data_IF_648738840456
#
_entry.id   IF_648738840456
#
_cell.length_a   1.000
_cell.length_b   1.000
_cell.length_c   1.000
_cell.angle_alpha   90.00
_cell.angle_beta   90.00
_cell.angle_gamma   90.00
#
_symmetry.space_group_name_H-M   'P 1'
#
loop_
_entity.id
_entity.type
_entity.pdbx_description
1 polymer ?
#
# COMPACT_ATOMS: atom_id res chain seq x y z
N UNK A 1 -1.83 -32.85 -6.51
CA UNK A 1 -2.29 -34.22 -6.25
C UNK A 1 -2.89 -34.23 -5.13
N UNK A 2 -3.65 -33.84 -4.52
CA UNK A 2 -5.17 -34.29 -4.42
C UNK A 2 -5.16 -35.59 -4.39
N UNK A 3 -5.64 -36.13 -3.05
CA UNK A 3 -6.50 -36.16 -1.91
C UNK A 3 -6.39 -36.77 -0.83
N UNK A 4 -7.24 -35.99 -0.12
CA UNK A 4 -6.87 -36.11 1.73
C UNK A 4 -8.24 -37.05 1.74
N UNK A 5 -8.10 -38.28 1.51
CA UNK A 5 -9.11 -38.72 1.67
C UNK A 5 -8.72 -39.60 3.88
N UNK A 6 -9.81 -39.29 4.14
CA UNK A 6 -9.90 -39.23 5.62
C UNK A 6 -10.55 -40.85 5.21
N UNK A 7 -9.39 -41.60 5.90
CA UNK A 7 -9.77 -43.63 5.64
C UNK A 7 -9.71 -43.61 7.21
N UNK A 8 -11.02 -43.96 7.63
CA UNK A 8 -10.82 -44.64 9.33
C UNK A 8 -10.86 -45.87 9.39
N UNK A 9 -9.93 -46.46 9.69
CA UNK A 9 -9.77 -47.91 9.91
C UNK A 9 -9.91 -48.39 10.70
N UNK A 10 -10.49 -49.68 11.02
CA UNK A 10 -10.52 -50.22 12.73
C UNK A 10 -9.10 -50.66 13.00
N UNK A 11 -8.51 -50.70 14.12
CA UNK A 11 -6.89 -50.40 15.01
C UNK A 11 -6.73 -51.69 14.53
N UNK A 12 -7.45 -52.48 14.48
CA UNK A 12 -6.89 -54.27 14.54
C UNK A 12 -6.21 -54.35 12.93
N UNK A 13 -6.59 -53.66 12.02
CA UNK A 13 -6.41 -53.81 10.37
C UNK A 13 -5.42 -52.87 10.66
N UNK A 14 -5.20 -52.08 11.01
CA UNK A 14 -4.00 -50.94 10.83
C UNK A 14 -2.97 -51.22 11.70
N UNK A 15 -2.91 -52.46 12.75
CA UNK A 15 -1.90 -52.69 13.36
C UNK A 15 -1.00 -54.25 12.39
N UNK A 16 -2.03 -54.89 11.76
CA UNK A 16 -1.44 -55.80 11.04
C UNK A 16 -0.54 -55.25 9.66
N UNK A 17 -0.77 -54.39 9.19
CA UNK A 17 -0.02 -53.70 8.15
C UNK A 17 1.30 -52.64 8.54
N UNK A 18 1.14 -52.18 9.67
CA UNK A 18 2.10 -51.28 10.16
C UNK A 18 3.62 -52.10 10.08
N UNK A 19 4.65 -51.18 10.15
CA UNK A 19 6.17 -51.82 10.73
C UNK A 19 5.87 -51.22 11.81
N UNK A 20 6.86 -51.75 12.72
CA UNK A 20 6.92 -51.50 14.44
C UNK A 20 8.22 -49.82 14.22
N UNK A 21 8.24 -49.65 13.32
CA UNK A 21 8.84 -47.84 13.51
C UNK A 21 7.52 -46.69 13.82
N UNK A 22 7.71 -46.45 14.36
CA UNK A 22 6.76 -45.25 14.71
C UNK A 22 7.63 -43.78 15.00
N UNK A 23 7.43 -43.33 13.90
CA UNK A 23 7.93 -42.14 14.00
C UNK A 23 7.87 -40.60 13.81
N UNK A 24 7.42 -40.83 15.53
CA UNK A 24 6.91 -39.61 16.17
C UNK A 24 8.02 -38.26 15.92
N UNK A 25 6.90 -37.33 14.94
CA UNK A 25 7.13 -35.50 14.35
C UNK A 25 7.24 -35.01 15.83
N UNK A 26 7.28 -34.70 16.65
CA UNK A 26 7.29 -33.54 17.34
C UNK A 26 7.65 -32.03 16.82
N UNK A 27 6.35 -31.25 16.67
CA UNK A 27 6.61 -29.55 15.81
C UNK A 27 7.15 -29.01 17.44
N UNK A 28 8.65 -28.92 17.17
CA UNK A 28 9.21 -28.49 18.22
C UNK A 28 9.56 -26.65 17.08
N UNK A 29 8.53 -26.19 17.23
CA UNK A 29 8.48 -25.39 16.88
C UNK A 29 9.56 -23.74 17.08
N UNK A 30 10.28 -23.68 18.31
CA UNK A 30 11.32 -23.23 19.05
C UNK A 30 12.84 -23.27 18.05
N UNK A 31 12.78 -24.15 17.77
CA UNK A 31 14.18 -24.25 17.09
C UNK A 31 14.48 -24.10 16.22
N UNK A 32 13.76 -24.46 15.06
CA UNK A 32 13.70 -23.84 13.67
C UNK A 32 13.62 -22.03 13.43
N UNK A 33 13.17 -21.19 14.95
CA UNK A 33 13.57 -19.87 15.03
C UNK A 33 15.59 -19.06 14.99
N UNK A 34 15.37 -20.36 16.00
CA UNK A 34 17.20 -20.55 16.07
C UNK A 34 17.90 -20.48 15.13
N UNK A 35 18.15 -21.39 14.76
CA UNK A 35 19.12 -21.81 13.19
C UNK A 35 18.54 -21.41 12.07
N UNK A 36 17.42 -20.33 11.79
CA UNK A 36 17.79 -19.43 11.24
C UNK A 36 17.64 -18.15 11.71
N UNK A 37 19.31 -16.94 11.40
CA UNK A 37 18.91 -16.47 12.45
C UNK A 37 17.91 -15.30 11.77
N UNK A 38 16.63 -15.04 12.50
CA UNK A 38 15.70 -14.01 12.43
C UNK A 38 16.11 -13.86 13.78
N UNK A 39 16.96 -12.32 14.09
CA UNK A 39 17.64 -11.80 15.00
C UNK A 39 16.36 -10.85 14.81
N UNK A 40 15.49 -10.94 15.77
CA UNK A 40 14.11 -10.55 15.97
C UNK A 40 14.41 -8.84 16.84
N UNK A 41 15.63 -8.24 16.60
CA UNK A 41 15.85 -6.70 17.31
C UNK A 41 16.33 -6.04 15.89
N UNK A 42 16.20 -6.30 14.98
CA UNK A 42 16.64 -5.33 14.47
C UNK A 42 15.85 -4.28 13.62
N UNK A 43 16.02 -3.17 14.10
CA UNK A 43 15.23 -1.87 13.83
C UNK A 43 14.93 -2.30 12.60
N UNK A 44 13.80 -2.27 11.74
CA UNK A 44 13.97 -2.36 10.37
C UNK A 44 14.86 -1.67 9.17
N UNK A 45 15.57 -2.55 8.59
CA UNK A 45 16.11 -1.56 7.70
C UNK A 45 15.58 -0.34 7.40
N UNK A 46 14.15 -0.57 6.54
CA UNK A 46 13.28 0.15 5.87
C UNK A 46 13.23 1.40 6.68
N UNK A 47 13.40 1.58 8.33
CA UNK A 47 13.09 3.01 9.38
C UNK A 47 14.02 3.59 9.00
N UNK A 48 15.60 3.17 8.64
CA UNK A 48 16.52 3.52 8.03
C UNK A 48 17.07 4.47 6.99
N UNK A 49 16.08 3.92 5.92
CA UNK A 49 16.17 4.91 4.62
C UNK A 49 15.15 6.41 4.91
N UNK A 50 14.20 5.72 5.71
CA UNK A 50 13.03 6.53 6.41
C UNK A 50 13.91 7.93 7.33
N UNK A 51 14.82 7.81 7.78
CA UNK A 51 15.03 8.16 8.89
C UNK A 51 16.31 9.25 8.01
N UNK A 52 16.44 8.60 7.22
CA UNK A 52 18.05 9.73 6.19
C UNK A 52 17.21 11.17 5.70
N UNK A 53 15.86 11.06 5.25
CA UNK A 53 15.19 12.07 4.44
C UNK A 53 14.65 12.81 5.76
N UNK A 54 14.22 12.71 6.90
CA UNK A 54 13.85 14.20 7.99
C UNK A 54 13.85 15.05 7.46
N UNK A 55 14.79 16.23 6.71
CA UNK A 55 14.83 17.05 6.78
C UNK A 55 13.87 17.73 5.08
N UNK A 56 13.68 17.13 4.67
CA UNK A 56 12.65 17.05 3.25
C UNK A 56 10.95 17.19 3.94
N UNK A 57 11.08 15.84 4.75
CA UNK A 57 9.63 15.33 5.72
C UNK A 57 9.36 17.37 6.37
N UNK A 58 10.33 17.92 7.13
CA UNK A 58 9.72 19.45 7.35
C UNK A 58 9.93 19.89 6.72
N UNK A 59 10.50 20.04 5.30
CA UNK A 59 10.35 21.25 4.23
C UNK A 59 8.53 20.73 3.67
N UNK A 60 8.22 19.82 3.49
CA UNK A 60 6.78 19.26 2.92
C UNK A 60 5.99 19.54 4.16
N UNK A 61 6.04 19.48 5.24
CA UNK A 61 5.10 19.68 6.45
C UNK A 61 4.67 21.10 6.74
N UNK A 62 6.14 21.78 6.59
CA UNK A 62 6.00 23.74 6.71
C UNK A 62 5.30 24.01 5.27
N UNK A 63 5.30 23.44 4.46
CA UNK A 63 4.60 23.87 2.97
C UNK A 63 2.75 23.76 3.13
N UNK A 64 3.00 22.24 3.37
CA UNK A 64 1.02 21.66 3.84
C UNK A 64 0.86 22.75 4.59
N UNK A 65 1.35 23.33 5.97
CA UNK A 65 1.39 23.79 6.86
C UNK A 65 0.46 25.01 6.32
N UNK A 66 1.30 26.10 5.63
CA UNK A 66 0.96 27.37 4.75
C UNK A 66 0.05 27.66 3.62
N UNK A 67 -0.50 26.11 2.94
CA UNK A 67 -1.65 25.76 1.88
C UNK A 67 -2.49 25.57 2.58
N UNK A 68 -3.12 24.97 3.65
CA UNK A 68 -3.74 24.85 4.63
C UNK A 68 -4.17 25.76 5.30
N UNK A 69 -3.53 26.90 5.79
CA UNK A 69 -4.15 27.78 5.88
C UNK A 69 -4.85 29.14 5.01
N UNK A 70 -4.10 28.80 4.17
CA UNK A 70 -4.47 30.06 2.81
C UNK A 70 -5.44 29.12 2.50
N UNK A 71 -5.93 27.66 2.81
CA UNK A 71 -7.28 27.02 2.29
C UNK A 71 -8.45 27.89 3.33
N UNK A 72 -8.01 27.96 4.23
CA UNK A 72 -9.03 28.83 4.93
C UNK A 72 -9.46 29.69 5.15
N UNK A 73 -8.86 30.68 4.27
CA UNK A 73 -9.11 31.85 3.46
C UNK A 73 -10.58 32.09 2.78
N UNK A 74 -10.29 31.01 1.72
CA UNK A 74 -11.80 31.21 0.73
C UNK A 74 -12.88 30.79 2.05
N UNK A 75 -13.20 30.35 2.93
CA UNK A 75 -14.03 30.14 3.74
C UNK A 75 -14.43 31.30 4.29
N UNK A 76 -13.38 32.24 5.20
CA UNK A 76 -13.58 33.70 5.91
C UNK A 76 -13.83 34.02 5.04
N UNK A 77 -13.34 34.42 3.61
CA UNK A 77 -13.91 35.09 2.83
C UNK A 77 -15.74 35.37 2.82
N UNK A 78 -16.27 34.07 2.66
CA UNK A 78 -17.88 33.83 2.16
C UNK A 78 -18.26 34.31 3.48
N UNK A 79 -17.56 33.78 5.23
CA UNK A 79 -18.20 34.84 5.81
C UNK A 79 -17.90 35.64 6.69
N UNK A 80 -16.72 36.95 5.96
CA UNK A 80 -17.09 38.04 5.67
C UNK A 80 -18.26 38.94 4.72
N UNK A 81 -17.93 38.70 3.77
CA UNK A 81 -19.04 38.90 2.76
C UNK A 81 -20.41 39.07 3.46
N UNK A 82 -21.06 37.62 4.09
CA UNK A 82 -22.17 37.76 4.60
C UNK A 82 -22.30 38.21 5.69
N UNK A 83 -21.51 38.29 6.50
CA UNK A 83 -21.60 39.00 7.52
C UNK A 83 -21.30 40.60 7.81
N UNK A 84 -20.57 41.06 6.55
CA UNK A 84 -19.92 42.21 6.92
C UNK A 84 -20.26 43.03 5.76
N UNK A 85 -19.65 42.32 4.30
CA UNK A 85 -20.16 43.55 3.15
C UNK A 85 -21.38 43.08 2.71
N UNK A 86 -22.36 42.37 2.42
CA UNK A 86 -23.73 42.60 2.24
C UNK A 86 -24.35 43.59 2.94
N UNK A 87 -24.01 43.29 4.72
CA UNK A 87 -25.22 44.44 5.18
C UNK A 87 -24.58 46.08 4.81
N UNK A 88 -23.14 46.22 5.32
CA UNK A 88 -22.79 47.41 4.85
C UNK A 88 -22.85 48.24 3.26
N UNK A 89 -23.21 47.01 2.46
CA UNK A 89 -23.01 47.80 1.05
C UNK A 89 -21.88 48.42 1.07
N UNK A 90 -20.49 47.86 1.35
CA UNK A 90 -19.47 48.46 1.12
C UNK A 90 -18.72 47.91 -0.15
N UNK A 91 -18.72 48.37 -1.28
CA UNK A 91 -17.80 47.77 -2.59
C UNK A 91 -16.71 48.08 -2.22
N UNK A 92 -16.02 48.78 -1.40
CA UNK A 92 -14.73 49.25 -1.61
C UNK A 92 -13.76 48.10 -0.31
N UNK A 93 -14.52 47.67 0.25
CA UNK A 93 -14.47 46.29 1.06
C UNK A 93 -14.54 45.18 0.32
N UNK A 94 -15.27 44.57 -0.46
CA UNK A 94 -15.39 43.88 -0.97
C UNK A 94 -14.52 43.56 -2.00
N UNK A 95 -14.20 44.63 -2.98
CA UNK A 95 -12.95 44.54 -3.60
C UNK A 95 -11.59 44.56 -3.60
N UNK A 96 -11.18 44.92 -1.90
CA UNK A 96 -10.01 44.70 -1.46
C UNK A 96 -10.18 43.53 -0.56
N UNK A 97 -11.35 42.78 -0.20
CA UNK A 97 -11.28 40.93 -0.02
C UNK A 97 -11.44 39.94 -1.04
N UNK A 98 -11.94 40.87 -2.07
CA UNK A 98 -11.83 39.94 -3.49
C UNK A 98 -10.12 39.23 -3.91
N UNK A 99 -9.22 40.68 -4.12
CA UNK A 99 -7.82 40.91 -4.28
C UNK A 99 -7.27 39.43 -3.37
N UNK A 100 -7.72 39.77 -2.16
CA UNK A 100 -6.96 39.23 -1.11
C UNK A 100 -6.99 37.78 -0.89
N UNK A 101 -8.17 37.26 -1.51
CA UNK A 101 -8.76 36.34 -1.48
C UNK A 101 -8.24 35.50 -3.54
N UNK A 102 -7.97 35.81 -3.94
CA UNK A 102 -7.42 35.35 -5.16
C UNK A 102 -5.71 35.42 -5.01
N UNK A 103 -5.24 36.47 -4.53
CA UNK A 103 -3.63 36.09 -4.00
C UNK A 103 -3.49 35.20 -3.09
N UNK A 104 -4.46 34.87 -2.09
CA UNK A 104 -4.48 33.57 -1.21
C UNK A 104 -4.73 32.50 -2.10
N UNK A 105 -5.52 32.09 -2.79
CA UNK A 105 -5.79 31.16 -3.62
C UNK A 105 -4.73 30.39 -4.88
N UNK A 106 -4.49 31.89 -5.09
CA UNK A 106 -2.87 31.61 -5.94
C UNK A 106 -1.44 31.26 -5.23
N UNK A 107 -1.44 31.69 -4.05
CA UNK A 107 -0.59 31.22 -3.26
C UNK A 107 -0.50 29.76 -2.77
N UNK A 108 -1.77 29.40 -2.35
CA UNK A 108 -2.47 28.22 -1.80
C UNK A 108 -2.28 27.08 -3.20
N UNK A 109 -2.28 27.61 -4.41
CA UNK A 109 -2.07 26.23 -5.90
C UNK A 109 -0.72 26.47 -5.96
N UNK A 110 0.01 27.40 -5.71
CA UNK A 110 1.89 27.49 -5.84
C UNK A 110 2.39 26.03 -4.83
N UNK A 111 1.72 26.74 -3.82
CA UNK A 111 2.54 26.18 -2.59
C UNK A 111 1.96 24.45 -2.61
N UNK A 112 0.54 24.22 -3.01
CA UNK A 112 0.29 22.61 -3.38
C UNK A 112 0.99 22.23 -4.12
N UNK A 113 1.60 22.89 -5.47
CA UNK A 113 2.24 22.14 -6.31
C UNK A 113 4.23 22.33 -6.44
N UNK A 114 4.32 23.75 -5.37
CA UNK A 114 5.89 22.61 -4.87
C UNK A 114 5.29 22.16 -3.63
N UNK A 115 4.59 21.14 -2.96
CA UNK A 115 4.68 19.93 -1.71
C UNK A 115 4.43 19.15 -2.67
N UNK A 116 4.04 19.33 -3.91
CA UNK A 116 3.61 17.86 -4.81
C UNK A 116 5.28 17.45 -5.48
N UNK A 117 6.25 18.39 -6.03
CA UNK A 117 7.44 18.46 -6.61
C UNK A 117 8.52 18.06 -5.60
N UNK A 118 7.93 18.04 -4.46
CA UNK A 118 9.20 18.57 -3.12
C UNK A 118 9.03 16.83 -2.88
N UNK A 119 7.66 15.95 -2.62
CA UNK A 119 6.86 14.81 -2.93
C UNK A 119 8.01 13.97 -3.96
N UNK A 120 7.82 14.37 -4.62
CA UNK A 120 8.33 13.53 -6.21
C UNK A 120 9.93 13.86 -5.96
N UNK A 121 10.95 14.63 -5.69
CA UNK A 121 12.07 14.50 -5.91
C UNK A 121 12.77 13.19 -4.65
N UNK A 122 11.63 13.52 -4.13
CA UNK A 122 12.24 12.80 -2.62
C UNK A 122 11.70 11.37 -3.25
N UNK A 123 10.71 10.89 -3.77
CA UNK A 123 10.60 10.08 -4.15
C UNK A 123 11.41 9.40 -4.94
N UNK A 124 12.21 9.94 -5.81
CA UNK A 124 13.41 9.68 -6.52
C UNK A 124 14.46 9.76 -6.21
N UNK A 125 15.12 10.15 -4.91
CA UNK A 125 16.68 10.19 -4.46
C UNK A 125 16.17 8.70 -3.47
N UNK A 126 15.00 8.34 -3.09
CA UNK A 126 14.55 7.55 -2.07
C UNK A 126 14.91 5.82 -3.01
N UNK A 127 14.18 6.17 -4.39
CA UNK A 127 14.36 5.09 -5.30
C UNK A 127 15.69 4.71 -5.72
N UNK A 128 16.57 5.68 -5.87
CA UNK A 128 18.11 5.52 -6.55
C UNK A 128 19.17 4.71 -5.88
N UNK A 129 18.75 5.06 -4.65
CA UNK A 129 19.56 4.45 -3.22
C UNK A 129 19.23 3.22 -3.03
N UNK A 130 17.74 3.14 -2.82
CA UNK A 130 17.19 1.54 -2.42
C UNK A 130 17.60 0.10 -3.32
N UNK A 131 17.11 1.24 -4.69
CA UNK A 131 17.39 0.22 -6.02
C UNK A 131 18.84 -0.34 -6.46
N UNK A 132 20.08 0.57 -6.19
CA UNK A 132 21.35 0.34 -5.63
C UNK A 132 21.49 -0.94 -4.37
N UNK A 133 21.21 -0.30 -3.64
CA UNK A 133 21.10 -1.75 -2.12
C UNK A 133 20.69 -2.66 -3.10
N UNK A 134 19.22 -3.15 -2.97
CA UNK A 134 18.42 -4.31 -3.15
C UNK A 134 19.17 -4.54 -4.56
N UNK A 135 19.85 -4.47 -5.47
CA UNK A 135 20.67 -4.92 -6.79
C UNK A 135 22.27 -5.58 -6.02
N UNK A 136 22.84 -4.73 -5.03
CA UNK A 136 23.43 -5.10 -4.27
C UNK A 136 23.59 -6.46 -3.20
N UNK A 137 22.35 -6.45 -2.56
CA UNK A 137 22.15 -7.09 -1.95
C UNK A 137 22.01 -8.61 -2.62
N UNK A 138 21.35 -8.54 -4.32
CA UNK A 138 21.35 -9.74 -4.57
C UNK A 138 22.19 -9.88 -5.22
N UNK A 139 23.28 -9.20 -5.33
CA UNK A 139 24.76 -9.93 -6.25
C UNK A 139 25.67 -10.53 -4.78
N UNK A 140 25.65 -10.58 -3.83
CA UNK A 140 25.88 -10.90 -2.38
C UNK A 140 25.45 -12.32 -1.73
N UNK A 141 23.81 -12.77 -2.63
CA UNK A 141 23.17 -13.71 -2.10
C UNK A 141 24.60 -14.78 -2.59
N UNK A 142 24.74 -15.95 -1.19
CA UNK A 142 25.40 -16.99 -1.15
C UNK A 142 24.27 -17.81 -2.57
N UNK A 143 24.90 -18.52 -3.14
CA UNK A 143 23.80 -19.69 -4.38
C UNK A 143 23.91 -20.58 -3.33
N UNK A 144 22.60 -21.31 -3.08
CA UNK A 144 22.55 -22.47 -2.43
C UNK A 144 21.92 -22.77 -3.03
N UNK A 145 21.49 -23.99 -2.58
CA UNK A 145 20.28 -25.31 -3.21
C UNK A 145 18.68 -24.75 -3.07
N UNK A 146 18.72 -23.64 -1.89
CA UNK A 146 17.46 -23.11 -1.33
C UNK A 146 17.21 -21.74 -2.76
N UNK A 147 18.09 -21.25 -2.97
CA UNK A 147 17.82 -19.96 -3.58
C UNK A 147 16.84 -20.00 -4.19
N UNK A 148 16.34 -18.50 -4.08
CA UNK A 148 15.00 -18.41 -5.02
C UNK A 148 15.04 -18.70 -6.53
N UNK A 149 14.13 -18.99 -8.06
CA UNK A 149 14.12 -19.03 -9.04
C UNK A 149 14.41 -17.82 -9.43
N UNK A 150 15.06 -16.92 -10.40
CA UNK A 150 15.30 -15.81 -10.57
C UNK A 150 14.16 -15.00 -11.08
N UNK A 151 12.85 -15.53 -11.78
CA UNK A 151 11.46 -15.26 -11.96
C UNK A 151 11.30 -14.49 -10.48
N UNK A 152 11.30 -15.27 -9.36
CA UNK A 152 10.63 -15.29 -7.61
C UNK A 152 11.78 -13.79 -7.87
N UNK A 153 13.13 -13.62 -7.95
CA UNK A 153 13.57 -12.66 -7.37
C UNK A 153 13.39 -10.96 -7.99
N UNK A 154 12.92 -11.31 -9.46
CA UNK A 154 12.79 -9.93 -9.77
C UNK A 154 10.86 -9.57 -9.62
N UNK A 155 10.19 -10.23 -9.36
CA UNK A 155 9.23 -10.61 -8.85
C UNK A 155 8.99 -9.61 -7.68
N UNK A 156 9.87 -10.25 -6.89
CA UNK A 156 10.21 -9.43 -5.26
C UNK A 156 10.77 -8.19 -5.52
N UNK A 157 11.41 -7.86 -6.27
CA UNK A 157 12.32 -6.59 -6.63
C UNK A 157 11.30 -5.51 -6.72
N UNK A 158 10.13 -5.94 -7.78
CA UNK A 158 9.23 -4.95 -8.21
C UNK A 158 7.95 -4.81 -7.53
N UNK A 159 7.32 -5.83 -6.07
CA UNK A 159 6.80 -5.36 -4.96
C UNK A 159 7.69 -5.12 -4.16
N UNK A 160 8.97 -4.59 -3.68
CA UNK A 160 9.61 -4.02 -2.88
C UNK A 160 9.77 -2.71 -3.62
N UNK A 161 8.99 -2.61 -4.88
CA UNK A 161 9.19 -1.28 -5.69
C UNK A 161 7.71 -0.26 -5.14
N UNK A 162 6.92 -0.71 -5.21
CA UNK A 162 5.63 -0.65 -5.20
C UNK A 162 5.85 -0.76 -3.28
N UNK A 163 5.41 -1.39 -2.99
CA UNK A 163 5.58 -0.84 -1.35
C UNK A 163 6.35 0.62 -0.92
N UNK A 164 7.57 0.65 -1.36
CA UNK A 164 8.34 1.87 -1.18
C UNK A 164 7.48 3.24 -2.08
N UNK A 165 7.24 2.64 -3.12
CA UNK A 165 6.29 3.91 -3.62
C UNK A 165 5.05 4.28 -2.79
N UNK A 166 4.49 3.29 -2.48
CA UNK A 166 3.18 4.23 -1.28
C UNK A 166 3.47 4.70 -0.20
N UNK A 167 4.99 4.26 0.53
CA UNK A 167 5.25 5.11 1.37
C UNK A 167 5.89 6.54 1.24
N UNK A 168 5.94 6.75 0.24
CA UNK A 168 6.94 7.78 -0.66
C UNK A 168 5.92 8.87 -0.64
N UNK A 169 4.51 8.16 -1.51
CA UNK A 169 3.87 9.55 -1.58
C UNK A 169 2.77 9.61 -1.06
N UNK A 170 2.15 7.98 -0.88
CA UNK A 170 0.89 7.88 -0.49
C UNK A 170 0.63 8.18 1.22
N UNK A 171 1.63 7.87 2.23
CA UNK A 171 1.26 7.71 3.16
C UNK A 171 2.18 9.14 4.01
N UNK A 172 3.31 9.51 2.95
CA UNK A 172 3.55 11.41 4.01
C UNK A 172 2.34 12.19 3.47
N UNK A 173 1.81 12.14 2.20
CA UNK A 173 0.76 12.88 2.21
C UNK A 173 -0.02 13.26 3.54
N UNK A 174 -0.77 11.74 3.57
CA UNK A 174 -1.83 11.15 4.63
C UNK A 174 -1.33 11.85 6.04
N UNK A 175 0.07 11.35 6.32
CA UNK A 175 -0.02 11.54 7.64
C UNK A 175 0.50 13.13 7.98
N UNK A 176 0.98 13.98 6.65
CA UNK A 176 0.90 15.40 7.11
C UNK A 176 -1.06 15.89 6.96
N UNK A 177 -1.68 15.37 6.54
CA UNK A 177 -3.35 15.76 6.48
C UNK A 177 -3.72 15.08 7.72
N UNK A 178 -3.84 14.26 8.31
CA UNK A 178 -4.30 14.07 9.32
C UNK A 178 -4.36 15.44 10.65
N UNK A 179 -3.35 16.13 11.16
CA UNK A 179 -3.41 16.90 12.14
C UNK A 179 -3.89 18.78 11.49
N UNK A 180 -3.67 18.28 10.00
CA UNK A 180 -4.84 19.70 9.76
C UNK A 180 -6.29 19.27 10.17
N UNK A 181 -6.84 18.44 9.40
CA UNK A 181 -8.07 18.04 9.76
C UNK A 181 -8.63 18.24 11.01
N UNK A 182 -8.14 18.22 12.18
CA UNK A 182 -8.47 18.34 13.48
C UNK A 182 -8.37 20.20 13.87
N UNK A 183 -7.17 20.46 12.83
CA UNK A 183 -7.22 22.01 12.98
C UNK A 183 -8.44 22.72 12.26
N UNK A 184 -9.02 22.35 10.44
CA UNK A 184 -10.22 22.62 9.93
C UNK A 184 -11.12 21.95 11.15
N UNK A 185 -11.27 21.18 11.61
CA UNK A 185 -12.66 20.35 13.07
C UNK A 185 -12.43 21.99 13.50
N UNK A 186 -11.69 21.90 14.49
CA UNK A 186 -11.33 23.64 15.56
C UNK A 186 -11.65 24.37 14.89
N UNK A 187 -11.43 24.84 13.70
CA UNK A 187 -11.35 26.28 13.21
C UNK A 187 -13.20 26.03 13.03
N UNK A 188 -14.18 25.21 12.04
CA UNK A 188 -15.36 25.09 12.36
C UNK A 188 -16.23 25.36 13.73
N UNK A 189 -15.46 24.63 14.21
CA UNK A 189 -16.39 25.07 15.80
C UNK A 189 -15.64 25.92 16.78
N UNK A 190 -14.97 27.05 16.05
CA UNK A 190 -14.60 27.86 16.34
C UNK A 190 -15.24 29.02 16.03
N UNK A 191 -16.00 28.92 14.39
CA UNK A 191 -16.80 29.54 13.57
C UNK A 191 -18.74 29.28 13.99
N UNK A 192 -18.56 28.03 13.83
CA UNK A 192 -20.41 27.84 13.94
C UNK A 192 -20.79 26.98 15.03
N UNK A 193 -19.33 26.89 16.21
CA UNK A 193 -19.98 25.71 17.34
C UNK A 193 -20.43 24.37 17.52
N UNK A 194 -21.42 24.10 17.63
CA UNK A 194 -22.07 22.77 17.40
C UNK A 194 -22.57 22.23 15.88
N UNK A 195 -22.03 22.87 15.13
CA UNK A 195 -22.46 22.66 13.37
C UNK A 195 -21.31 21.59 13.10
N UNK A 196 -20.30 21.70 14.33
CA UNK A 196 -18.74 20.56 13.83
C UNK A 196 -19.27 19.08 13.99
N UNK A 197 -20.45 18.95 14.61
CA UNK A 197 -20.60 17.46 14.95
C UNK A 197 -21.37 16.87 13.48
N UNK A 198 -21.62 17.66 12.51
CA UNK A 198 -21.96 17.28 11.28
C UNK A 198 -20.60 16.57 10.43
N UNK A 199 -19.63 17.43 10.27
CA UNK A 199 -18.66 16.76 9.25
C UNK A 199 -17.92 15.47 9.91
N UNK A 200 -18.12 15.82 11.40
CA UNK A 200 -17.38 14.58 12.28
C UNK A 200 -18.36 13.09 11.89
N UNK A 201 -19.53 13.33 12.37
CA UNK A 201 -20.53 12.64 12.59
C UNK A 201 -19.91 11.72 9.93
N UNK A 202 -19.87 13.07 9.31
CA UNK A 202 -19.59 12.74 8.33
C UNK A 202 -18.39 11.87 8.28
N UNK A 203 -17.68 12.13 8.70
CA UNK A 203 -16.13 11.85 8.14
C UNK A 203 -16.19 9.79 9.41
N UNK A 204 -16.99 9.60 9.78
CA UNK A 204 -17.08 8.51 11.20
C UNK A 204 -17.52 7.61 9.78
N UNK A 205 -18.99 8.42 9.36
CA UNK A 205 -19.43 7.71 8.51
C UNK A 205 -18.90 7.17 7.29
N UNK A 206 -17.81 7.92 6.62
CA UNK A 206 -16.81 7.43 5.19
C UNK A 206 -15.70 6.83 5.97
N UNK A 207 -15.41 6.63 7.10
CA UNK A 207 -14.13 5.78 7.71
C UNK A 207 -14.64 4.66 8.52
N UNK A 208 -15.57 4.46 9.02
CA UNK A 208 -16.29 3.24 9.50
C UNK A 208 -16.39 1.89 8.63
N UNK A 209 -17.01 1.71 7.06
CA UNK A 209 -17.33 0.90 6.49
C UNK A 209 -15.80 0.54 5.90
N UNK A 210 -15.00 1.32 5.36
CA UNK A 210 -13.38 1.06 5.67
C UNK A 210 -12.94 0.30 6.29
N UNK A 211 -12.89 0.47 7.94
CA UNK A 211 -12.43 -0.60 9.11
C UNK A 211 -12.95 -1.63 9.02
N UNK A 212 -14.51 -1.47 8.49
CA UNK A 212 -15.52 -2.78 9.08
C UNK A 212 -15.00 -3.94 7.74
N UNK A 213 -14.49 -3.35 6.44
CA UNK A 213 -14.50 -4.43 5.14
C UNK A 213 -13.25 -4.89 5.07
N UNK A 214 -11.92 -4.13 5.72
CA UNK A 214 -10.34 -3.93 5.41
C UNK A 214 -9.96 -5.68 5.52
N UNK A 215 -10.41 -6.53 6.44
CA UNK A 215 -10.12 -7.76 6.74
C UNK A 215 -10.78 -8.55 5.44
N UNK A 216 -11.63 -8.31 4.53
CA UNK A 216 -12.40 -8.96 3.73
C UNK A 216 -11.83 -8.69 2.87
N UNK A 217 -11.67 -7.22 2.02
CA UNK A 217 -10.89 -6.89 1.30
C UNK A 217 -9.53 -7.08 0.96
N UNK A 218 -8.70 -7.33 2.08
CA UNK A 218 -7.31 -7.93 2.14
C UNK A 218 -7.40 -9.27 1.98
N UNK A 219 -8.02 -10.26 2.13
CA UNK A 219 -8.20 -11.65 1.88
C UNK A 219 -8.54 -11.54 0.38
N UNK A 220 -9.38 -10.87 0.13
CA UNK A 220 -10.02 -10.78 -1.38
C UNK A 220 -8.90 -10.26 -2.73
N UNK A 221 -7.94 -9.23 -2.15
CA UNK A 221 -6.94 -9.02 -2.77
C UNK A 221 -6.03 -9.86 -2.88
N UNK A 222 -5.59 -10.59 -1.91
CA UNK A 222 -4.30 -11.42 -1.54
C UNK A 222 -4.66 -12.33 -2.35
N UNK A 223 -6.12 -13.14 -2.66
CA UNK A 223 -6.50 -14.14 -3.31
C UNK A 223 -6.05 -13.52 -5.10
N UNK A 224 -6.30 -12.62 -5.31
CA UNK A 224 -6.46 -11.78 -6.77
C UNK A 224 -4.89 -11.41 -7.23
N UNK A 225 -4.06 -11.16 -5.87
CA UNK A 225 -3.05 -10.90 -6.77
C UNK A 225 -1.81 -12.31 -6.60
N UNK A 226 -2.63 -13.25 -5.63
CA UNK A 226 -1.91 -14.59 -6.10
C UNK A 226 -2.09 -15.71 -7.40
N UNK A 227 -3.49 -15.24 -7.89
CA UNK A 227 -4.30 -15.95 -9.04
C UNK A 227 -2.96 -14.93 -10.07
N UNK A 228 -3.06 -13.59 -10.24
CA UNK A 228 -2.88 -13.13 -11.25
C UNK A 228 -1.45 -13.19 -11.48
N UNK A 229 -0.48 -13.59 -9.98
CA UNK A 229 0.92 -14.28 -9.73
C UNK A 229 0.69 -15.42 -10.78
N UNK A 230 0.19 -16.09 -10.35
CA UNK A 230 0.30 -17.71 -11.47
C UNK A 230 0.07 -17.56 -12.85
N UNK A 231 -0.69 -16.65 -13.06
CA UNK A 231 -0.54 -16.25 -15.00
C UNK A 231 0.25 -15.89 -15.33
N UNK A 232 0.65 -14.80 -14.83
CA UNK A 232 2.32 -14.22 -14.86
C UNK A 232 3.50 -14.83 -14.75
N UNK A 233 3.45 -16.02 -14.06
CA UNK A 233 4.61 -17.28 -13.58
C UNK A 233 4.68 -17.68 -14.87
N UNK A 234 3.21 -18.36 -15.44
CA UNK A 234 2.65 -19.32 -16.24
C UNK A 234 3.40 -18.82 -17.71
N UNK A 235 2.66 -17.49 -18.06
CA UNK A 235 3.25 -17.16 -19.19
C UNK A 235 4.83 -17.09 -19.45
N UNK A 236 5.92 -16.28 -18.06
CA UNK A 236 7.07 -16.22 -18.42
C UNK A 236 7.33 -17.32 -18.62
N UNK A 237 7.50 -18.69 -17.89
CA UNK A 237 7.76 -20.21 -17.65
C UNK A 237 7.68 -20.54 -19.75
N UNK A 238 6.37 -20.34 -19.79
CA UNK A 238 6.38 -21.12 -21.72
C UNK A 238 6.98 -19.65 -22.38
N UNK A 239 7.15 -18.27 -21.82
CA UNK A 239 8.02 -17.62 -23.38
C UNK A 239 9.54 -17.87 -22.85
N UNK A 240 10.24 -18.04 -21.64
CA UNK A 240 11.62 -18.51 -21.61
C UNK A 240 11.77 -19.69 -22.37
N UNK A 241 11.14 -20.73 -21.84
CA UNK A 241 11.38 -22.59 -22.77
C UNK A 241 10.05 -22.61 -24.15
N UNK A 242 10.07 -21.78 -24.94
CA UNK A 242 9.13 -21.47 -26.18
C UNK A 242 9.53 -22.09 -26.89
N UNK A 243 10.58 -22.62 -27.17
CA UNK A 243 11.65 -23.80 -27.96
C UNK A 243 11.17 -24.72 -28.07
N UNK A 244 11.26 -25.53 -26.32
CA UNK A 244 11.12 -26.61 -25.95
C UNK A 244 9.72 -27.14 -26.04
N UNK A 245 8.95 -25.99 -25.92
CA UNK A 245 7.10 -26.50 -26.22
C UNK A 245 7.11 -26.29 -27.06
N UNK A 246 7.45 -25.89 -28.27
CA UNK A 246 7.26 -26.32 -29.43
C UNK A 246 7.83 -27.55 -30.54
N UNK A 247 8.95 -27.62 -29.67
CA UNK A 247 9.87 -28.89 -30.13
C UNK A 247 9.16 -30.18 -29.54
N UNK A 248 8.35 -30.12 -28.39
CA UNK A 248 7.72 -31.21 -27.59
C UNK A 248 6.53 -31.20 -27.99
N UNK A 249 5.57 -29.89 -28.64
CA UNK A 249 4.52 -30.18 -29.36
C UNK A 249 3.55 -29.93 -27.82
N UNK A 250 3.99 -29.62 -26.92
CA UNK A 250 3.08 -29.52 -25.11
C UNK A 250 2.03 -28.51 -25.34
N UNK A 251 1.94 -27.69 -26.46
CA UNK A 251 0.81 -26.68 -26.76
C UNK A 251 -0.26 -26.94 -25.95
N UNK A 252 -1.07 -27.51 -26.06
CA UNK A 252 -2.19 -28.38 -25.60
C UNK A 252 -2.23 -28.09 -24.13
N UNK A 253 -0.93 -28.71 -23.50
CA UNK A 253 -0.65 -28.57 -21.58
C UNK A 253 -0.98 -27.24 -21.11
N UNK A 254 0.08 -26.48 -21.68
CA UNK A 254 0.51 -25.12 -21.25
C UNK A 254 -0.94 -23.98 -21.71
N UNK A 255 -1.80 -24.71 -23.12
CA UNK A 255 -3.16 -23.64 -23.28
C UNK A 255 -4.14 -23.83 -22.38
N UNK A 256 -4.10 -25.56 -21.60
CA UNK A 256 -5.38 -25.99 -20.92
C UNK A 256 -4.87 -25.49 -19.33
N UNK A 257 -3.44 -25.30 -18.70
CA UNK A 257 -2.99 -25.06 -17.29
C UNK A 257 -3.55 -23.18 -17.68
N UNK A 258 -3.34 -22.50 -18.45
CA UNK A 258 -3.83 -20.55 -18.76
C UNK A 258 -4.97 -20.56 -18.76
N UNK A 259 -6.13 -21.38 -18.87
CA UNK A 259 -7.63 -21.48 -18.96
C UNK A 259 -7.83 -21.57 -17.71
N UNK A 260 -7.08 -22.67 -17.20
CA UNK A 260 -7.72 -23.10 -15.66
C UNK A 260 -7.32 -21.98 -14.94
N UNK A 261 -6.15 -21.36 -14.78
CA UNK A 261 -6.14 -20.11 -14.20
C UNK A 261 -6.86 -18.77 -14.59
N UNK A 262 -6.99 -18.71 -15.84
CA UNK A 262 -7.99 -17.67 -16.33
C UNK A 262 -9.39 -17.91 -15.48
N UNK A 263 -9.71 -19.34 -15.49
CA UNK A 263 -11.59 -19.13 -15.06
C UNK A 263 -11.30 -18.99 -13.46
N UNK A 264 -10.16 -19.34 -12.65
CA UNK A 264 -10.05 -18.77 -11.36
C UNK A 264 -10.13 -17.47 -11.05
N UNK A 265 -8.65 -16.72 -11.95
CA UNK A 265 -8.73 -15.00 -12.35
C UNK A 265 -10.32 -14.65 -12.20
N UNK A 266 -11.14 -15.17 -13.31
CA UNK A 266 -12.78 -14.52 -13.84
C UNK A 266 -13.61 -14.83 -11.98
N UNK A 267 -13.53 -16.42 -11.20
CA UNK A 267 -14.26 -16.24 -10.18
C UNK A 267 -13.48 -15.15 -9.29
N UNK A 268 -12.44 -15.31 -8.96
CA UNK A 268 -11.59 -13.98 -8.26
C UNK A 268 -12.27 -12.57 -8.40
N UNK A 269 -12.10 -12.28 -9.69
CA UNK A 269 -12.67 -10.72 -9.99
C UNK A 269 -14.34 -10.95 -10.01
N UNK A 270 -15.37 -11.90 -10.05
CA UNK A 270 -16.31 -11.70 -9.98
C UNK A 270 -16.66 -11.74 -8.38
N UNK A 271 -15.72 -12.28 -7.58
CA UNK A 271 -15.89 -11.78 -5.99
C UNK A 271 -15.07 -10.71 -5.26
N UNK A 272 -14.35 -9.64 -6.30
CA UNK A 272 -14.35 -8.54 -6.25
C UNK A 272 -15.61 -7.48 -6.33
N UNK A 273 -16.31 -7.53 -7.55
CA UNK A 273 -17.67 -6.87 -7.68
C UNK A 273 -18.53 -6.71 -6.96
#
# INVERSE_FOLDING_TARGET
SDTGVNITLPLKTFLAVCEDEVLLIRKNINRMYNEQGIDSEKKHWFWRVFNQEYPIFTRVLIASFFANLLAIVASLFSLQVYDRVIPNKSEETLWALLIGVLLAMGLEAVLRTLRSVLLDHSGKRVDLTTNGFLLRHLLRLRLSANTPPPNYLTQMMREFASVREFFTEAAVGSLVDIPFAFLFLFVIYAIGGNVVWVPILASIAMILPAFIFRGKMRRIVASAQGAHGAANRLCNEVAYNLESVKVTQSYGFFEKQWNDINVINANVSTRQR
#
